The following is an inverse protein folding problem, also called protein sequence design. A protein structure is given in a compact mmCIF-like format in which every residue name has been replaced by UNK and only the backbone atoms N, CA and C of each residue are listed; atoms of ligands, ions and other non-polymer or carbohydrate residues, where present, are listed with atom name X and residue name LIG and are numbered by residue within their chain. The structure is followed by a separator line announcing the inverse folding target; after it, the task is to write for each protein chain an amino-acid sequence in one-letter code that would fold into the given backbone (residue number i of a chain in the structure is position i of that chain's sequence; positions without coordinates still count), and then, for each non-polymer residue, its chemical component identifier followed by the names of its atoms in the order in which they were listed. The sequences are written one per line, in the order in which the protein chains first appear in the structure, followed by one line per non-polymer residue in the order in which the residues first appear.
data_IF_265949094236
#
_entry.id   IF_265949094236
#
_cell.length_a   1.000
_cell.length_b   1.000
_cell.length_c   1.000
_cell.angle_alpha   90.00
_cell.angle_beta   90.00
_cell.angle_gamma   90.00
#
_symmetry.space_group_name_H-M   'P 1'
#
loop_
_entity.id
_entity.type
_entity.pdbx_description
1 polymer ?
#
# COMPACT_ATOMS: atom_id res chain seq x y z
N UNK A 1 24.00 -24.01 -3.53
CA UNK A 1 23.38 -25.35 -4.33
C UNK A 1 22.14 -24.09 -3.75
N UNK A 2 21.14 -23.99 -4.67
CA UNK A 2 20.25 -22.68 -4.99
C UNK A 2 18.76 -23.25 -4.36
N UNK A 3 18.21 -23.48 -3.13
CA UNK A 3 16.62 -24.06 -2.94
C UNK A 3 15.81 -23.04 -2.71
N UNK A 4 14.41 -22.98 -3.47
CA UNK A 4 13.15 -21.73 -3.12
C UNK A 4 11.80 -22.60 -2.71
N UNK A 5 11.78 -22.09 -1.70
CA UNK A 5 10.25 -22.73 -0.88
C UNK A 5 9.74 -21.72 -0.33
N UNK A 6 8.43 -22.19 0.73
CA UNK A 6 7.51 -21.38 1.31
C UNK A 6 8.97 -21.91 2.98
N UNK A 7 8.39 -20.57 3.67
CA UNK A 7 9.01 -20.59 5.15
C UNK A 7 8.74 -22.00 5.87
N UNK A 8 9.20 -22.12 6.60
CA UNK A 8 9.03 -23.16 7.89
C UNK A 8 8.87 -22.15 9.28
N UNK A 9 8.11 -22.90 10.32
CA UNK A 9 8.19 -22.32 11.56
C UNK A 9 9.50 -22.24 12.36
N UNK A 10 9.74 -20.88 13.00
CA UNK A 10 11.09 -20.73 13.36
C UNK A 10 12.01 -19.77 12.67
N UNK A 11 11.72 -19.57 11.02
CA UNK A 11 12.42 -18.71 10.36
C UNK A 11 12.11 -17.26 10.31
N UNK A 12 11.46 -17.30 11.14
CA UNK A 12 10.86 -15.07 11.19
C UNK A 12 11.78 -14.90 11.22
N UNK A 13 12.39 -15.11 12.58
CA UNK A 13 13.94 -14.09 13.32
C UNK A 13 14.49 -13.97 12.07
N UNK A 14 15.46 -14.86 11.30
CA UNK A 14 16.25 -14.41 9.66
C UNK A 14 15.30 -13.51 8.60
N UNK A 15 14.19 -13.87 8.76
CA UNK A 15 13.54 -13.13 7.27
C UNK A 15 13.75 -11.76 7.81
N UNK A 16 12.92 -11.07 9.26
CA UNK A 16 13.11 -9.80 10.05
C UNK A 16 14.36 -9.44 9.65
N UNK A 17 15.45 -10.05 9.98
CA UNK A 17 16.94 -9.56 9.89
C UNK A 17 17.28 -8.88 8.11
N UNK A 18 16.83 -10.02 7.13
CA UNK A 18 16.96 -10.00 6.09
C UNK A 18 16.17 -8.08 6.08
N UNK A 19 14.78 -8.63 5.76
CA UNK A 19 14.37 -7.14 6.14
C UNK A 19 15.20 -5.91 6.12
N UNK A 20 15.32 -6.11 7.38
CA UNK A 20 15.92 -4.93 8.09
C UNK A 20 17.41 -4.47 7.41
N UNK A 21 17.79 -5.51 7.25
CA UNK A 21 19.26 -5.32 6.02
C UNK A 21 19.16 -4.49 4.99
N UNK A 22 17.84 -5.33 4.24
CA UNK A 22 17.51 -4.55 2.92
C UNK A 22 16.82 -3.32 2.57
N UNK A 23 16.14 -2.82 3.60
CA UNK A 23 14.91 -1.73 3.82
C UNK A 23 15.23 -0.46 4.73
N UNK A 24 16.34 -0.91 5.35
CA UNK A 24 16.40 -0.07 6.88
C UNK A 24 15.06 0.62 7.62
N UNK A 25 14.31 -0.49 7.33
CA UNK A 25 13.02 -0.25 8.24
C UNK A 25 12.87 0.10 9.36
N UNK A 26 12.14 0.77 10.22
CA UNK A 26 11.88 0.63 11.49
C UNK A 26 11.59 -0.68 12.31
N UNK A 27 11.83 -1.09 12.90
CA UNK A 27 11.62 -2.85 13.83
C UNK A 27 10.35 -2.84 13.85
N UNK A 28 9.81 -2.07 14.51
CA UNK A 28 8.29 -1.89 14.65
C UNK A 28 7.30 -1.98 13.66
N UNK A 29 7.84 -1.61 12.31
CA UNK A 29 7.16 -2.10 11.23
C UNK A 29 6.79 -3.18 10.85
N UNK A 30 8.17 -3.88 10.70
CA UNK A 30 8.49 -5.66 10.57
C UNK A 30 8.08 -6.31 11.42
N UNK A 31 8.04 -5.51 12.69
CA UNK A 31 7.45 -6.70 14.15
C UNK A 31 5.73 -6.57 13.50
N UNK A 32 5.13 -5.58 13.74
CA UNK A 32 3.41 -5.35 13.41
C UNK A 32 3.07 -6.50 12.04
N UNK A 33 4.03 -5.97 10.85
CA UNK A 33 4.16 -6.59 9.73
C UNK A 33 3.73 -8.52 10.33
N UNK A 34 4.23 -8.73 11.06
CA UNK A 34 4.67 -10.43 11.59
C UNK A 34 3.68 -10.57 12.27
N UNK A 35 3.09 -9.49 13.21
CA UNK A 35 2.14 -9.94 13.62
C UNK A 35 0.88 -10.24 13.42
N UNK A 36 0.47 -9.42 12.00
CA UNK A 36 -0.93 -8.90 11.53
C UNK A 36 -1.15 -10.01 10.29
N UNK A 37 -0.06 -10.04 9.24
CA UNK A 37 0.00 -10.43 8.12
C UNK A 37 0.70 -11.71 7.26
N UNK A 38 1.66 -11.86 8.72
CA UNK A 38 2.79 -12.92 8.11
C UNK A 38 2.29 -14.72 8.06
N UNK A 39 2.53 -15.22 7.10
CA UNK A 39 2.05 -16.74 6.93
C UNK A 39 3.35 -17.34 6.33
N UNK A 40 3.55 -18.14 6.78
CA UNK A 40 4.76 -18.99 6.40
C UNK A 40 5.06 -20.26 5.04
N UNK A 41 3.27 -20.73 5.11
CA UNK A 41 3.14 -20.57 3.66
C UNK A 41 3.36 -19.61 2.50
N UNK A 42 2.80 -18.42 2.95
CA UNK A 42 2.40 -17.53 1.85
C UNK A 42 3.95 -16.91 1.81
N UNK A 43 5.16 -17.40 2.61
CA UNK A 43 6.18 -16.35 2.60
C UNK A 43 7.32 -17.10 2.01
N UNK A 44 7.93 -17.09 0.57
CA UNK A 44 8.96 -17.34 0.18
C UNK A 44 10.40 -17.56 0.36
N UNK A 45 11.19 -18.13 0.41
CA UNK A 45 12.38 -17.74 1.00
C UNK A 45 12.82 -18.52 -0.50
N UNK A 46 14.68 -17.86 -0.97
CA UNK A 46 15.32 -18.48 -1.43
C UNK A 46 16.50 -18.59 -1.10
N UNK A 47 17.26 -19.70 -0.24
CA UNK A 47 18.65 -20.07 0.04
C UNK A 47 19.69 -20.43 -0.54
N UNK A 48 20.76 -19.74 -0.57
CA UNK A 48 21.58 -20.19 -1.39
C UNK A 48 22.93 -20.88 -0.08
N UNK A 49 23.16 -22.55 -0.24
CA UNK A 49 23.68 -23.37 0.46
C UNK A 49 23.39 -22.85 1.96
N UNK A 50 22.01 -23.00 2.09
CA UNK A 50 21.21 -23.45 3.23
C UNK A 50 21.52 -21.48 4.31
N UNK A 51 21.82 -20.64 3.91
CA UNK A 51 21.31 -19.57 3.98
C UNK A 51 20.62 -18.51 2.69
N UNK A 52 19.94 -18.27 4.20
CA UNK A 52 18.62 -17.21 3.57
C UNK A 52 19.29 -15.69 2.38
N UNK A 53 19.14 -15.85 1.43
CA UNK A 53 19.70 -14.77 0.66
C UNK A 53 18.50 -13.96 -0.28
N UNK A 54 17.32 -14.34 0.15
CA UNK A 54 16.16 -13.67 -0.76
C UNK A 54 14.67 -14.28 -0.37
N UNK A 55 14.14 -12.99 -0.04
CA UNK A 55 12.44 -13.09 0.39
C UNK A 55 11.58 -12.71 -0.22
N UNK A 56 10.37 -13.03 -0.25
CA UNK A 56 8.89 -12.39 -0.24
C UNK A 56 8.19 -12.76 0.44
N UNK A 57 7.13 -11.98 0.52
CA UNK A 57 5.74 -12.47 1.12
C UNK A 57 5.02 -11.94 0.34
N UNK A 58 3.49 -13.47 0.05
CA UNK A 58 2.31 -13.32 -0.40
C UNK A 58 1.15 -12.95 0.04
N UNK A 59 0.60 -11.72 -0.28
CA UNK A 59 -0.30 -10.84 0.38
C UNK A 59 -1.74 -11.26 -0.60
N UNK A 60 -2.69 -11.74 -0.04
CA UNK A 60 -3.76 -12.38 -0.98
C UNK A 60 -4.68 -11.27 -0.93
N UNK A 61 -5.41 -11.18 -2.00
CA UNK A 61 -6.14 -10.00 -2.70
C UNK A 61 -6.99 -10.16 -3.43
N UNK A 62 -8.10 -9.56 -3.86
CA UNK A 62 -9.48 -9.47 -4.97
C UNK A 62 -8.88 -8.00 -5.75
N UNK A 63 -9.12 -8.55 -6.89
CA UNK A 63 -9.04 -6.87 -8.01
C UNK A 63 -10.55 -7.31 -8.47
N UNK A 64 -10.89 -6.24 -8.49
CA UNK A 64 -12.62 -5.64 -8.75
C UNK A 64 -12.35 -5.30 -9.81
N UNK A 65 -12.94 -6.07 -11.35
CA UNK A 65 -13.12 -5.91 -12.70
C UNK A 65 -14.02 -4.35 -13.25
N UNK A 66 -13.42 -3.80 -14.01
CA UNK A 66 -15.01 -2.84 -15.13
C UNK A 66 -15.39 -3.57 -15.70
N UNK A 67 -17.16 -3.17 -14.99
CA UNK A 67 -17.72 -3.65 -15.91
C UNK A 67 -18.63 -4.99 -14.54
N UNK A 68 -17.76 -5.07 -13.50
CA UNK A 68 -18.46 -6.76 -12.76
C UNK A 68 -17.26 -7.51 -12.79
N UNK A 69 -17.72 -8.22 -11.87
CA UNK A 69 -16.94 -9.29 -11.57
C UNK A 69 -15.25 -9.53 -10.88
N UNK A 70 -14.62 -10.79 -10.55
CA UNK A 70 -13.49 -10.43 -9.66
C UNK A 70 -12.72 -10.86 -10.11
N UNK A 71 -11.27 -10.58 -10.14
CA UNK A 71 -10.16 -12.07 -9.86
C UNK A 71 -9.34 -12.08 -8.26
N UNK A 72 -9.03 -13.22 -8.44
CA UNK A 72 -7.57 -13.78 -7.15
C UNK A 72 -6.61 -13.25 -7.89
N UNK A 73 -6.50 -12.58 -6.87
CA UNK A 73 -4.63 -11.61 -7.37
C UNK A 73 -4.21 -12.27 -6.00
N UNK A 74 -2.82 -12.02 -5.96
CA UNK A 74 -1.66 -11.71 -4.55
C UNK A 74 -0.33 -10.94 -4.74
N UNK A 75 -0.75 -9.70 -3.72
CA UNK A 75 0.95 -9.22 -3.79
C UNK A 75 1.80 -9.77 -3.59
N UNK A 76 2.58 -9.22 -4.28
CA UNK A 76 4.47 -9.50 -3.83
C UNK A 76 4.50 -8.52 -2.93
N UNK A 77 5.16 -8.58 -1.78
CA UNK A 77 5.82 -7.62 -0.69
C UNK A 77 6.66 -8.04 0.15
N UNK A 78 7.53 -6.94 0.46
CA UNK A 78 8.78 -7.23 1.05
C UNK A 78 9.81 -8.20 0.34
N UNK A 79 9.83 -7.92 -0.96
CA UNK A 79 10.89 -8.78 -1.85
C UNK A 79 12.14 -7.96 -1.24
N UNK A 80 12.61 -8.70 -0.90
CA UNK A 80 14.31 -8.44 -0.03
C UNK A 80 15.33 -9.59 -0.62
N UNK A 81 16.58 -8.40 -0.41
CA UNK A 81 17.83 -9.73 -1.17
C UNK A 81 18.80 -8.88 -0.18
N UNK A 82 19.30 -10.19 0.18
CA UNK A 82 20.68 -9.85 1.09
C UNK A 82 21.48 -9.07 0.67
N UNK A 83 21.76 -7.89 1.03
CA UNK A 83 23.07 -6.66 0.01
C UNK A 83 24.08 -7.44 -0.09
N UNK A 84 24.72 -8.42 0.50
CA UNK A 84 25.95 -9.44 0.28
C UNK A 84 26.03 -9.92 -0.89
N UNK A 85 25.08 -10.31 -1.62
CA UNK A 85 24.94 -11.63 -2.53
C UNK A 85 23.75 -10.54 -3.66
N UNK A 86 23.99 -9.27 -3.50
CA UNK A 86 22.75 -8.49 -4.74
C UNK A 86 23.68 -8.78 -6.05
N UNK A 87 23.15 -8.69 -7.20
CA UNK A 87 23.56 -9.03 -8.38
C UNK A 87 23.65 -10.33 -9.06
N UNK A 88 23.32 -11.49 -7.80
CA UNK A 88 23.56 -12.79 -8.75
C UNK A 88 21.78 -13.13 -9.04
N UNK A 89 20.66 -12.00 -9.12
CA UNK A 89 19.83 -12.48 -9.71
C UNK A 89 18.79 -13.32 -9.03
N UNK A 90 18.87 -13.09 -7.86
CA UNK A 90 17.98 -14.23 -6.68
C UNK A 90 16.81 -13.75 -6.60
N UNK A 91 16.64 -12.50 -6.16
CA UNK A 91 15.04 -11.56 -7.00
C UNK A 91 14.29 -12.31 -8.16
N UNK A 92 15.13 -12.21 -8.84
CA UNK A 92 14.30 -12.28 -10.38
C UNK A 92 13.67 -14.19 -10.55
N UNK A 93 14.73 -14.91 -9.95
CA UNK A 93 15.21 -16.24 -9.26
C UNK A 93 13.30 -16.81 -8.47
N UNK A 94 13.15 -15.67 -7.57
CA UNK A 94 11.93 -15.85 -6.57
C UNK A 94 11.13 -15.75 -7.18
N UNK A 95 10.59 -13.99 -8.43
CA UNK A 95 9.56 -13.71 -9.04
C UNK A 95 9.31 -14.71 -10.02
N UNK A 96 9.93 -15.48 -10.35
CA UNK A 96 9.62 -16.22 -11.84
C UNK A 96 8.80 -17.74 -10.88
N UNK A 97 9.72 -18.16 -9.65
CA UNK A 97 8.97 -19.09 -8.79
C UNK A 97 7.65 -18.49 -8.33
N UNK A 98 7.23 -17.44 -7.84
CA UNK A 98 5.77 -17.16 -7.81
C UNK A 98 4.90 -17.26 -9.02
N UNK A 99 5.21 -17.32 -10.13
CA UNK A 99 4.31 -17.74 -11.32
C UNK A 99 3.89 -19.16 -11.14
N UNK A 100 4.63 -19.62 -10.94
CA UNK A 100 4.22 -21.31 -10.98
C UNK A 100 3.55 -21.95 -9.49
N UNK A 101 4.14 -21.01 -8.52
CA UNK A 101 3.37 -21.18 -7.50
C UNK A 101 2.33 -20.46 -7.13
N UNK A 102 1.84 -19.88 -7.57
CA UNK A 102 0.60 -19.25 -7.45
C UNK A 102 -0.53 -19.91 -8.67
N UNK A 103 0.33 -20.15 -9.49
CA UNK A 103 -0.34 -20.98 -10.89
C UNK A 103 -0.79 -21.78 -10.22
N UNK A 104 -0.40 -22.95 -9.55
CA UNK A 104 -0.57 -24.49 -8.53
C UNK A 104 -2.30 -24.02 -7.68
N UNK A 105 -1.89 -22.68 -7.20
CA UNK A 105 -2.99 -22.42 -5.93
C UNK A 105 -4.77 -21.65 -7.29
N UNK A 106 -4.23 -21.61 -8.21
CA UNK A 106 -5.44 -20.87 -8.80
C UNK A 106 -5.71 -19.63 -8.76
N UNK A 107 -5.07 -19.03 -8.95
CA UNK A 107 -4.43 -17.36 -8.91
C UNK A 107 -4.43 -16.51 -10.10
N UNK A 108 -5.68 -15.82 -10.67
CA UNK A 108 -5.61 -15.18 -11.69
C UNK A 108 -4.42 -14.37 -12.19
N UNK A 109 -3.81 -13.76 -11.70
CA UNK A 109 -2.96 -12.51 -11.20
C UNK A 109 -2.02 -12.36 -10.18
N UNK A 110 -1.19 -11.59 -10.52
CA UNK A 110 0.04 -11.05 -9.38
C UNK A 110 0.21 -9.69 -9.58
N UNK A 111 0.40 -9.35 -8.36
CA UNK A 111 0.64 -7.71 -8.20
C UNK A 111 1.50 -7.06 -7.63
N UNK A 112 2.44 -6.00 -7.64
CA UNK A 112 3.38 -5.29 -7.10
C UNK A 112 3.40 -4.11 -6.80
N UNK A 113 3.74 -3.37 -5.76
CA UNK A 113 4.05 -1.73 -5.60
C UNK A 113 5.18 -1.63 -5.70
N UNK A 114 5.97 -1.58 -7.02
CA UNK A 114 7.61 -0.80 -6.87
C UNK A 114 7.58 0.34 -5.80
N UNK A 115 8.51 0.04 -5.30
CA UNK A 115 8.60 1.57 -4.03
C UNK A 115 9.65 2.77 -4.70
N UNK A 116 10.17 2.49 -5.81
CA UNK A 116 11.05 4.02 -6.66
C UNK A 116 10.85 3.61 -8.10
N UNK A 117 10.80 4.48 -8.62
CA UNK A 117 10.76 4.89 -10.32
C UNK A 117 11.78 3.65 -11.56
N UNK A 118 12.90 3.45 -10.32
CA UNK A 118 13.56 2.33 -10.96
C UNK A 118 13.06 0.91 -11.57
N UNK A 119 12.60 0.68 -10.07
CA UNK A 119 12.01 -0.93 -9.89
C UNK A 119 10.85 -1.20 -11.22
N UNK A 120 10.38 -0.62 -11.58
CA UNK A 120 9.08 -0.65 -12.60
C UNK A 120 9.96 -1.08 -13.65
N UNK A 121 11.22 -0.92 -14.21
CA UNK A 121 12.33 -1.76 -15.36
C UNK A 121 12.72 -3.03 -14.76
N UNK A 122 12.54 -3.42 -13.78
CA UNK A 122 12.94 -4.65 -13.37
C UNK A 122 11.91 -5.86 -13.29
N UNK A 123 10.75 -5.08 -12.68
CA UNK A 123 9.84 -6.01 -12.53
C UNK A 123 8.88 -6.33 -14.00
N UNK A 124 9.41 -5.23 -15.19
CA UNK A 124 8.55 -5.23 -16.07
C UNK A 124 9.85 -6.12 -17.00
N UNK A 125 10.47 -6.60 -16.72
CA UNK A 125 11.53 -7.85 -17.08
C UNK A 125 11.15 -9.08 -17.04
N UNK A 126 10.74 -9.63 -15.80
CA UNK A 126 10.02 -10.39 -15.19
C UNK A 126 7.92 -10.12 -15.84
N UNK A 127 7.73 -9.65 -16.44
CA UNK A 127 6.49 -9.17 -17.22
C UNK A 127 5.40 -8.67 -16.39
N UNK A 128 6.15 -8.18 -15.55
CA UNK A 128 4.87 -6.96 -14.69
C UNK A 128 4.50 -6.25 -15.71
N UNK A 129 3.15 -5.60 -15.85
CA UNK A 129 3.03 -4.47 -16.57
C UNK A 129 1.54 -3.43 -15.90
N UNK A 130 1.82 -2.00 -15.87
CA UNK A 130 1.37 -1.18 -14.68
C UNK A 130 -0.44 -1.33 -14.99
N UNK A 131 -0.79 -1.93 -13.87
CA UNK A 131 -2.13 -2.16 -13.88
C UNK A 131 -3.18 -1.06 -13.52
N UNK A 132 -2.43 -0.26 -12.41
CA UNK A 132 -3.11 0.56 -11.38
C UNK A 132 -2.49 1.63 -11.41
N UNK A 133 -3.48 3.00 -11.34
CA UNK A 133 -2.77 3.84 -11.33
C UNK A 133 -3.65 4.97 -10.05
N UNK A 134 -2.60 5.68 -9.69
CA UNK A 134 -3.27 6.48 -8.41
C UNK A 134 -2.86 8.45 -9.07
N UNK A 135 -3.06 9.23 -8.41
CA UNK A 135 -3.18 10.68 -8.58
C UNK A 135 -2.41 11.02 -7.33
N UNK A 136 -1.12 11.35 -7.31
CA UNK A 136 -0.59 12.50 -6.08
C UNK A 136 -0.96 13.63 -6.60
N UNK A 137 -1.06 14.32 -5.23
CA UNK A 137 -1.40 15.59 -5.09
C UNK A 137 -0.61 16.42 -4.22
N UNK A 138 0.21 17.28 -4.27
CA UNK A 138 1.39 18.10 -3.28
C UNK A 138 1.07 19.43 -3.27
N UNK A 139 0.67 19.23 -1.85
CA UNK A 139 0.50 20.90 -1.56
C UNK A 139 0.74 21.23 -0.37
N UNK A 140 0.78 22.34 0.08
CA UNK A 140 1.33 23.74 1.20
C UNK A 140 -0.32 23.16 2.02
N UNK A 141 -0.42 23.09 3.28
CA UNK A 141 -1.61 23.33 4.58
C UNK A 141 -1.96 24.73 4.08
N UNK A 142 -1.30 25.70 3.66
CA UNK A 142 -2.39 27.22 3.71
C UNK A 142 -2.66 27.25 2.47
N UNK A 143 -2.83 26.19 1.41
CA UNK A 143 -3.75 26.13 -0.02
C UNK A 143 -4.82 25.01 0.13
N UNK A 144 -5.29 25.07 1.37
CA UNK A 144 -6.25 24.33 1.40
C UNK A 144 -7.56 25.03 1.47
N UNK A 145 -8.56 24.94 1.46
CA UNK A 145 -9.36 25.89 1.95
C UNK A 145 -10.28 25.56 3.00
N UNK A 146 -10.64 26.81 3.20
CA UNK A 146 -11.42 26.77 4.31
C UNK A 146 -12.10 25.82 5.30
N UNK A 147 -12.11 25.24 6.40
CA UNK A 147 -12.96 24.13 7.35
C UNK A 147 -13.67 24.90 7.36
N UNK A 148 -15.06 23.86 7.74
CA UNK A 148 -16.48 24.65 8.42
C UNK A 148 -16.47 23.69 9.16
N UNK A 149 -17.40 24.35 9.89
CA UNK A 149 -17.66 23.23 11.54
C UNK A 149 -18.57 22.09 11.59
N UNK A 150 -19.21 21.71 10.31
CA UNK A 150 -20.11 20.83 10.09
C UNK A 150 -19.18 19.64 9.38
N UNK A 151 -17.82 20.20 9.32
CA UNK A 151 -17.18 18.66 8.22
C UNK A 151 -16.39 18.28 9.53
N UNK A 152 -16.40 16.72 9.49
CA UNK A 152 -15.53 16.06 10.80
C UNK A 152 -14.86 14.85 10.22
N UNK A 153 -13.67 14.90 10.81
CA UNK A 153 -13.07 13.62 10.77
C UNK A 153 -12.68 12.82 11.81
N UNK A 154 -13.11 11.50 12.21
CA UNK A 154 -13.34 10.70 12.83
C UNK A 154 -12.20 9.93 12.87
N UNK A 155 -11.70 9.12 13.74
CA UNK A 155 -11.32 7.69 14.11
C UNK A 155 -12.03 6.96 13.79
N UNK A 156 -11.84 5.72 12.64
CA UNK A 156 -12.52 4.59 12.73
C UNK A 156 -11.70 3.27 13.04
N UNK A 157 -12.53 1.87 12.84
CA UNK A 157 -12.34 0.85 13.02
C UNK A 157 -11.67 0.41 11.55
N UNK A 158 -10.63 -1.33 11.52
CA UNK A 158 -10.31 -1.34 10.24
C UNK A 158 -12.04 -1.95 9.18
N UNK A 159 -12.47 -2.38 10.22
CA UNK A 159 -13.80 -3.07 9.44
C UNK A 159 -14.90 -2.04 8.78
N UNK A 160 -15.06 -0.48 9.63
CA UNK A 160 -15.76 0.46 9.46
C UNK A 160 -15.00 1.31 8.17
N UNK A 161 -13.61 1.19 8.48
CA UNK A 161 -12.98 2.08 7.05
C UNK A 161 -13.04 0.90 5.72
N UNK A 162 -12.92 0.07 6.00
CA UNK A 162 -12.80 -0.86 4.93
C UNK A 162 -14.39 -0.52 4.03
N UNK A 163 -15.47 -0.85 5.13
CA UNK A 163 -16.85 -0.22 4.06
C UNK A 163 -16.96 0.77 3.97
N UNK A 164 -16.62 1.36 4.51
CA UNK A 164 -16.47 2.88 3.60
C UNK A 164 -15.89 3.06 2.21
N UNK A 165 -14.41 2.33 2.24
CA UNK A 165 -13.68 2.41 1.23
C UNK A 165 -14.55 1.63 0.12
N UNK A 166 -14.80 0.32 0.36
CA UNK A 166 -15.09 -0.32 -0.95
C UNK A 166 -16.57 0.09 -1.33
N UNK A 167 -17.31 0.96 -0.50
CA UNK A 167 -18.43 1.39 -1.15
C UNK A 167 -17.98 3.14 -1.90
N UNK A 168 -16.88 3.67 -1.45
CA UNK A 168 -16.86 5.11 -2.32
C UNK A 168 -15.83 4.55 -3.62
N UNK A 169 -15.55 3.01 -3.81
CA UNK A 169 -14.97 2.91 -4.64
C UNK A 169 -15.74 2.06 -5.64
N UNK A 170 -16.73 1.64 -5.39
CA UNK A 170 -18.02 0.86 -6.22
C UNK A 170 -18.12 1.34 -7.40
N UNK A 171 -17.94 0.44 -8.89
CA UNK A 171 -17.90 0.78 -9.87
C UNK A 171 -16.54 1.24 -10.77
N UNK A 172 -15.51 1.55 -9.78
CA UNK A 172 -14.31 1.56 -10.41
C UNK A 172 -13.35 -0.15 -10.54
N UNK A 173 -12.49 -0.30 -10.98
CA UNK A 173 -11.50 -0.82 -10.94
C UNK A 173 -10.73 -1.18 -9.56
N UNK A 174 -10.65 -1.77 -8.87
CA UNK A 174 -9.83 -1.27 -7.43
C UNK A 174 -9.39 -2.57 -6.95
N UNK A 175 -8.61 -2.39 -5.94
CA UNK A 175 -8.09 -4.23 -5.11
C UNK A 175 -9.06 -4.30 -3.75
N UNK A 176 -9.41 -4.69 -3.73
CA UNK A 176 -9.76 -5.34 -2.15
C UNK A 176 -8.79 -5.50 -1.27
N UNK A 177 -8.59 -5.38 0.43
CA UNK A 177 -7.25 -6.12 0.74
C UNK A 177 -8.31 -6.39 1.99
N UNK A 178 -7.71 -8.00 2.62
CA UNK A 178 -8.52 -8.16 3.87
C UNK A 178 -8.21 -7.45 5.22
N UNK A 179 -8.95 -7.74 6.31
CA UNK A 179 -8.90 -7.26 7.26
C UNK A 179 -7.84 -6.82 7.91
N UNK A 180 -6.89 -8.19 7.76
CA UNK A 180 -5.39 -7.98 8.58
C UNK A 180 -4.64 -7.17 7.75
N UNK A 181 -4.96 -6.81 6.46
CA UNK A 181 -4.03 -5.99 5.36
C UNK A 181 -4.48 -4.71 6.07
N UNK A 182 -5.57 -4.29 6.38
CA UNK A 182 -6.39 -3.39 6.67
C UNK A 182 -5.77 -2.64 8.05
N UNK A 183 -5.57 -3.79 8.64
CA UNK A 183 -5.27 -4.02 10.02
C UNK A 183 -3.88 -3.66 10.35
N UNK A 184 -3.48 -4.16 9.59
CA UNK A 184 -1.93 -3.58 9.51
C UNK A 184 -1.53 -2.04 9.14
N UNK A 185 -2.37 -1.79 7.43
CA UNK A 185 -1.94 -0.62 7.64
C UNK A 185 -2.35 0.55 8.70
N UNK A 186 -3.51 -0.10 9.39
CA UNK A 186 -3.66 1.07 10.74
C UNK A 186 -2.49 1.49 11.71
N UNK A 187 -1.79 -0.23 12.06
CA UNK A 187 -1.15 0.35 12.73
C UNK A 187 0.29 0.91 12.07
N UNK A 188 0.64 0.84 11.11
CA UNK A 188 1.82 1.66 10.31
C UNK A 188 1.07 3.16 10.44
N UNK A 189 -0.03 3.33 10.18
CA UNK A 189 -0.73 5.24 10.35
C UNK A 189 -0.49 5.20 11.99
N UNK A 190 -0.56 4.97 12.87
CA UNK A 190 -0.53 4.64 14.54
C UNK A 190 0.82 4.67 14.88
N UNK A 191 2.03 4.25 14.04
CA UNK A 191 3.30 4.26 14.37
C UNK A 191 3.93 5.68 14.46
N UNK A 192 3.67 6.48 13.35
CA UNK A 192 4.03 7.55 12.55
C UNK A 192 2.87 8.52 13.47
N UNK A 193 1.70 8.40 14.08
CA UNK A 193 0.92 9.42 14.44
C UNK A 193 -0.53 9.63 13.82
N UNK A 194 -0.88 8.82 12.96
CA UNK A 194 -1.56 8.73 11.68
C UNK A 194 -3.04 7.66 12.20
N UNK A 195 -3.25 7.42 11.36
CA UNK A 195 -4.60 6.07 11.59
C UNK A 195 -5.39 6.14 10.03
N UNK A 196 -6.92 5.47 10.57
CA UNK A 196 -7.80 5.48 9.30
C UNK A 196 -8.93 6.32 9.90
N UNK A 197 -9.16 7.28 8.98
CA UNK A 197 -10.30 8.43 9.59
C UNK A 197 -11.98 7.69 8.40
N UNK A 198 -12.68 8.26 8.66
CA UNK A 198 -13.83 8.44 8.30
C UNK A 198 -14.21 10.16 8.71
N UNK A 199 -14.12 10.59 7.07
CA UNK A 199 -14.08 11.82 6.66
C UNK A 199 -15.66 12.07 5.91
N UNK A 200 -16.18 13.03 6.71
CA UNK A 200 -17.62 14.04 6.66
C UNK A 200 -17.52 15.32 5.85
N UNK A 201 -18.53 15.35 4.79
CA UNK A 201 -18.52 16.37 4.39
C UNK A 201 -19.91 17.12 3.94
N UNK A 202 -20.43 17.71 5.08
CA UNK A 202 -21.66 17.85 4.76
C UNK A 202 -22.42 16.24 4.94
N UNK A 203 -23.59 16.23 4.03
CA UNK A 203 -24.04 14.41 4.07
C UNK A 203 -23.38 13.85 3.40
N UNK A 204 -22.11 13.92 2.81
CA UNK A 204 -21.34 12.47 1.88
C UNK A 204 -20.52 12.08 3.04
N UNK A 205 -20.04 10.89 2.58
CA UNK A 205 -19.60 10.17 3.66
C UNK A 205 -17.87 9.36 2.83
N UNK A 206 -16.80 10.03 3.47
CA UNK A 206 -15.38 8.84 2.53
C UNK A 206 -14.61 8.76 3.93
N UNK A 207 -13.63 8.11 3.27
CA UNK A 207 -12.54 7.78 4.09
C UNK A 207 -11.31 8.14 4.10
N UNK A 208 -10.20 8.43 4.81
CA UNK A 208 -8.46 8.39 4.45
C UNK A 208 -7.71 7.36 5.59
N UNK A 209 -6.88 7.22 4.55
CA UNK A 209 -5.60 6.57 5.18
C UNK A 209 -4.63 7.74 5.66
N UNK A 210 -4.14 7.74 7.22
CA UNK A 210 -3.39 9.19 6.75
C UNK A 210 -1.75 8.42 7.98
N UNK A 211 -0.74 8.77 7.68
CA UNK A 211 0.35 8.47 8.59
C UNK A 211 1.49 10.19 8.30
N UNK A 212 2.46 10.26 9.25
CA UNK A 212 3.70 11.35 9.42
C UNK A 212 4.74 10.34 8.40
N UNK A 213 4.93 11.36 7.16
CA UNK A 213 6.38 11.07 6.88
C UNK A 213 7.92 11.77 7.44
N UNK A 214 7.51 12.65 8.33
CA UNK A 214 8.16 13.27 9.18
C UNK A 214 7.25 14.66 10.24
N UNK A 215 7.88 15.04 10.78
CA UNK A 215 7.16 16.12 11.69
C UNK A 215 6.69 17.06 10.95
N UNK A 216 7.04 17.11 9.20
CA UNK A 216 6.53 18.74 8.58
C UNK A 216 5.43 18.14 7.51
N UNK A 217 5.23 16.89 7.34
CA UNK A 217 4.57 16.15 6.23
C UNK A 217 3.72 15.22 6.26
N UNK A 218 2.26 15.24 5.98
CA UNK A 218 1.59 13.86 6.35
C UNK A 218 1.00 13.27 5.03
N UNK A 219 1.47 12.61 4.99
CA UNK A 219 0.81 11.79 3.40
C UNK A 219 -0.57 10.87 3.46
N UNK A 220 -1.42 11.71 3.40
CA UNK A 220 -2.82 10.74 3.27
C UNK A 220 -3.10 9.74 1.90
N UNK A 221 -2.25 8.39 2.85
CA UNK A 221 -2.04 7.14 1.83
C UNK A 221 -3.33 7.03 0.79
N UNK A 222 -4.87 7.30 0.92
CA UNK A 222 -5.75 7.09 0.60
C UNK A 222 -6.95 8.57 0.74
N UNK A 223 -7.25 9.21 -0.05
CA UNK A 223 -8.50 10.26 0.53
C UNK A 223 -9.59 9.73 -0.80
N UNK A 224 -10.83 9.30 -0.16
CA UNK A 224 -11.93 8.59 -1.10
C UNK A 224 -13.33 9.94 -0.60
N UNK A 225 -13.68 10.60 -1.23
CA UNK A 225 -14.85 11.37 -0.89
C UNK A 225 -14.95 11.92 -2.90
N UNK A 226 -16.57 11.70 -2.51
CA UNK A 226 -16.67 12.43 -4.20
C UNK A 226 -16.03 13.60 -4.38
N UNK A 227 -15.27 13.68 -6.03
CA UNK A 227 -14.26 14.73 -6.65
C UNK A 227 -14.48 16.19 -5.92
N UNK A 228 -15.72 16.43 -5.82
CA UNK A 228 -15.90 18.22 -5.37
C UNK A 228 -16.34 18.15 -4.29
N UNK A 229 -15.96 17.00 -2.84
CA UNK A 229 -16.00 17.01 -2.00
C UNK A 229 -14.75 17.11 -1.04
N UNK A 230 -13.78 16.53 -1.63
CA UNK A 230 -11.84 16.42 -1.73
C UNK A 230 -11.66 17.78 -0.99
N UNK A 231 -11.56 19.02 -1.67
CA UNK A 231 -10.72 20.13 -1.39
C UNK A 231 -11.28 20.78 0.08
N UNK A 232 -12.92 20.17 0.31
CA UNK A 232 -13.03 20.20 2.21
C UNK A 232 -12.65 19.22 2.78
N UNK A 233 -12.91 17.95 2.73
CA UNK A 233 -12.32 16.83 3.14
C UNK A 233 -10.97 17.22 3.44
N UNK A 234 -10.13 17.15 2.51
CA UNK A 234 -8.97 17.27 2.89
C UNK A 234 -8.25 18.75 3.91
N UNK A 235 -9.26 19.92 3.77
CA UNK A 235 -8.88 21.08 4.67
C UNK A 235 -9.28 20.38 6.14
N UNK A 236 -10.43 19.70 6.11
CA UNK A 236 -10.56 19.13 7.66
C UNK A 236 -9.63 18.08 7.78
N UNK A 237 -8.86 17.43 7.49
CA UNK A 237 -7.74 16.68 7.88
C UNK A 237 -6.71 16.76 8.11
N UNK A 238 -5.95 18.11 7.20
CA UNK A 238 -5.03 19.07 7.16
C UNK A 238 -5.28 19.87 8.70
N UNK A 239 -6.28 20.28 9.06
CA UNK A 239 -7.13 21.48 10.43
C UNK A 239 -6.04 20.23 11.90
N UNK A 240 -6.66 18.55 11.41
CA UNK A 240 -6.45 17.94 13.01
C UNK A 240 -5.32 17.21 12.69
N UNK A 241 -4.26 17.48 11.44
CA UNK A 241 -3.01 16.70 11.15
C UNK A 241 -1.93 17.70 10.86
N UNK A 242 -1.54 18.31 12.10
CA UNK A 242 -0.35 19.36 12.00
C UNK A 242 0.86 19.06 11.08
N UNK A 243 0.91 19.15 9.59
CA UNK A 243 1.80 19.53 9.17
C UNK A 243 1.89 20.72 7.96
N UNK A 244 3.32 20.87 7.84
CA UNK A 244 2.83 22.22 6.75
C UNK A 244 2.62 21.48 5.23
N UNK A 245 3.23 20.74 5.28
CA UNK A 245 3.43 19.71 3.96
C UNK A 245 2.20 18.41 3.51
N UNK A 246 1.16 18.23 2.39
CA UNK A 246 -0.05 17.38 2.45
C UNK A 246 0.42 16.63 0.88
N UNK A 247 0.68 15.40 0.95
CA UNK A 247 0.71 14.39 0.42
C UNK A 247 -0.26 13.49 0.03
N UNK A 248 -1.22 13.43 -0.67
CA UNK A 248 -2.31 12.97 -1.46
C UNK A 248 -2.32 12.20 -2.39
N UNK A 249 -3.05 10.71 -2.00
CA UNK A 249 -3.23 10.15 -3.16
C UNK A 249 -4.97 9.96 -3.42
N UNK A 250 -5.18 9.72 -4.42
CA UNK A 250 -6.70 9.25 -5.14
C UNK A 250 -6.78 8.26 -6.01
N UNK A 251 -8.01 8.07 -6.37
CA UNK A 251 -7.95 7.28 -8.09
C UNK A 251 -7.64 8.16 -8.72
N UNK A 252 -6.82 7.33 -10.18
CA UNK A 252 -6.78 8.10 -10.79
C UNK A 252 -7.91 8.79 -11.80
N UNK A 253 -8.70 8.01 -11.99
CA UNK A 253 -10.15 8.54 -12.32
C UNK A 253 -11.09 9.68 -12.14
N UNK A 254 -10.72 10.37 -10.97
CA UNK A 254 -11.39 11.41 -10.82
C UNK A 254 -10.34 12.76 -10.57
N UNK A 255 -11.24 13.00 -11.58
CA UNK A 255 -10.43 14.42 -12.19
C UNK A 255 -10.99 15.96 -11.36
N UNK A 256 -11.79 15.90 -10.18
CA UNK A 256 -12.05 17.17 -9.66
C UNK A 256 -11.08 17.97 -8.72
N UNK A 257 -9.75 17.26 -8.64
CA UNK A 257 -8.72 18.20 -8.17
C UNK A 257 -8.13 18.66 -8.70
N UNK A 258 -7.92 18.95 -10.40
CA UNK A 258 -6.52 19.04 -10.89
C UNK A 258 -6.45 20.72 -10.93
N UNK A 259 -7.96 21.22 -10.72
CA UNK A 259 -8.20 22.70 -11.21
C UNK A 259 -8.40 23.21 -9.39
N UNK A 260 -8.51 22.83 -8.95
CA UNK A 260 -8.78 23.26 -7.00
C UNK A 260 -8.07 23.27 -5.91
N UNK A 261 -6.94 22.57 -6.35
CA UNK A 261 -5.71 22.10 -4.81
C UNK A 261 -3.95 22.35 -5.43
N UNK A 262 -3.95 23.52 -6.85
CA UNK A 262 -3.05 23.63 -7.43
C UNK A 262 -2.10 22.33 -8.23
N UNK A 263 -1.05 22.87 -8.61
CA UNK A 263 -0.05 22.44 -9.97
C UNK A 263 0.39 21.33 -9.87
N UNK A 264 -0.24 20.49 -8.73
CA UNK A 264 1.22 18.78 -8.91
C UNK A 264 0.35 17.46 -8.50
N UNK A 265 0.11 17.09 -9.87
CA UNK A 265 -0.72 15.99 -10.54
C UNK A 265 1.16 15.65 -10.48
N UNK A 266 1.33 14.54 -10.02
CA UNK A 266 2.16 13.31 -10.33
C UNK A 266 1.15 11.90 -11.11
N UNK A 267 1.56 11.25 -11.71
CA UNK A 267 0.42 10.26 -11.89
C UNK A 267 1.68 9.15 -11.17
N UNK A 268 1.67 8.41 -10.75
CA UNK A 268 1.98 7.06 -9.83
C UNK A 268 1.49 5.87 -10.63
N UNK A 269 2.23 4.71 -11.06
CA UNK A 269 2.12 3.63 -11.60
C UNK A 269 1.98 2.96 -10.21
N UNK A 270 0.90 2.26 -9.85
CA UNK A 270 1.09 1.16 -8.68
C UNK A 270 0.89 -0.27 -9.59
#
# INVERSE_FOLDING_TARGET
MVEIRPSRPGEAQAQKDLWRAAFGEDPRYIDWFYECCWRPEDTLLLLEDGKLASMLALLPQTIHLPGGGTASAWYVYALATDPNVRGKGYGRQLLLYVDEFLKARGADCVTVVPAEAGLFKFFGMVGYLPGFFTRKVELLRSMTTPTFPEDKVEPVSPAEYNAIREAALAGLPFVSYSQELIRYQEGMGKITGGGLYRVTVGAFRGCAAAEYLNEESVLFKELLLPPEHMPRGLAALAAQMPGQRCFVRTPAQWDGMQGKIGRASCRERV
#
